data_IF_800514910856
#
_entry.id   IF_800514910856
#
_cell.length_a   1.000
_cell.length_b   1.000
_cell.length_c   1.000
_cell.angle_alpha   90.00
_cell.angle_beta   90.00
_cell.angle_gamma   90.00
#
_symmetry.space_group_name_H-M   'P 1'
#
loop_
_entity.id
_entity.type
_entity.pdbx_description
1 polymer ?
#
# COMPACT_ATOMS: atom_id res chain seq x y z
N UNK A 1 -22.33 -10.53 42.26
CA UNK A 1 -22.02 -8.82 41.06
C UNK A 1 -21.06 -8.76 41.15
N UNK A 2 -19.79 -8.99 41.84
CA UNK A 2 -18.28 -8.85 41.26
C UNK A 2 -17.95 -10.12 40.01
N UNK A 3 -18.51 -10.69 39.48
CA UNK A 3 -18.28 -12.08 38.63
C UNK A 3 -18.70 -11.40 37.18
N UNK A 4 -19.79 -10.68 37.28
CA UNK A 4 -20.39 -9.84 36.16
C UNK A 4 -19.68 -8.40 35.57
N UNK A 5 -19.38 -7.87 36.76
CA UNK A 5 -18.52 -6.58 36.72
C UNK A 5 -17.07 -6.41 36.30
N UNK A 6 -16.41 -8.19 36.44
CA UNK A 6 -15.17 -8.50 36.18
C UNK A 6 -15.71 -8.82 34.11
N UNK A 7 -16.39 -9.66 34.04
CA UNK A 7 -16.84 -9.60 32.90
C UNK A 7 -17.16 -8.83 31.95
N UNK A 8 -17.92 -7.89 32.28
CA UNK A 8 -18.21 -6.54 31.72
C UNK A 8 -16.92 -5.89 31.16
N UNK A 9 -16.21 -5.87 32.30
CA UNK A 9 -14.99 -5.36 32.23
C UNK A 9 -14.03 -5.80 31.03
N UNK A 10 -13.56 -6.93 31.01
CA UNK A 10 -12.96 -7.66 30.34
C UNK A 10 -13.51 -7.84 28.33
N UNK A 11 -14.70 -7.74 28.25
CA UNK A 11 -15.29 -7.64 27.57
C UNK A 11 -15.00 -6.17 27.01
N UNK A 12 -15.15 -5.24 27.48
CA UNK A 12 -14.65 -3.88 26.87
C UNK A 12 -13.70 -3.51 26.77
N UNK A 13 -12.85 -4.44 27.07
CA UNK A 13 -11.12 -4.02 27.22
C UNK A 13 -10.77 -4.90 25.69
N UNK A 14 -10.97 -5.78 25.60
CA UNK A 14 -11.09 -6.86 24.13
C UNK A 14 -11.90 -5.63 23.23
N UNK A 15 -13.10 -5.14 23.28
CA UNK A 15 -13.83 -4.02 22.15
C UNK A 15 -12.43 -3.10 21.61
N UNK A 16 -11.99 -2.54 22.99
CA UNK A 16 -11.24 -1.83 22.75
C UNK A 16 -9.70 -1.50 22.00
N UNK A 17 -9.57 -3.20 21.85
CA UNK A 17 -7.82 -3.45 21.17
C UNK A 17 -8.01 -3.62 19.83
N UNK A 18 -9.74 -3.81 19.01
CA UNK A 18 -9.75 -4.17 17.73
C UNK A 18 -9.93 -3.00 16.93
N UNK A 19 -9.60 -1.92 17.10
CA UNK A 19 -10.48 -0.59 15.95
C UNK A 19 -8.45 0.16 15.37
N UNK A 20 -8.86 -1.18 14.71
CA UNK A 20 -7.14 -0.63 13.60
C UNK A 20 -7.79 0.58 12.74
N UNK A 21 -7.21 1.49 12.87
CA UNK A 21 -7.67 2.50 11.71
C UNK A 21 -7.15 2.01 10.59
N UNK A 22 -8.24 2.32 9.45
CA UNK A 22 -7.75 1.85 8.48
C UNK A 22 -6.89 3.24 7.58
N UNK A 23 -5.51 2.93 7.66
CA UNK A 23 -4.92 3.69 7.42
C UNK A 23 -5.05 4.06 5.41
N UNK A 24 -5.45 4.87 5.43
CA UNK A 24 -5.48 5.20 4.09
C UNK A 24 -4.22 4.55 2.99
N UNK A 25 -4.73 3.72 1.94
CA UNK A 25 -3.96 2.84 1.49
C UNK A 25 -3.58 3.63 -0.07
N UNK A 26 -2.02 4.48 0.68
CA UNK A 26 -1.60 5.19 -0.84
C UNK A 26 -1.32 4.24 -1.63
N UNK A 27 -0.70 4.91 -3.06
CA UNK A 27 0.10 3.51 -3.76
C UNK A 27 1.24 4.39 -4.15
N UNK A 28 2.26 3.85 -4.25
CA UNK A 28 3.25 4.16 -4.93
C UNK A 28 3.74 3.22 -6.42
N UNK A 29 3.50 4.37 -7.21
CA UNK A 29 3.18 3.74 -8.39
C UNK A 29 4.36 4.50 -9.54
N UNK A 30 4.66 3.29 -10.44
CA UNK A 30 6.11 3.78 -11.45
C UNK A 30 4.79 3.31 -12.69
N UNK A 31 3.94 4.52 -13.83
CA UNK A 31 3.40 4.07 -14.85
C UNK A 31 3.84 5.57 -15.73
N UNK A 32 3.17 5.71 -16.78
CA UNK A 32 3.02 6.64 -17.69
C UNK A 32 1.41 7.68 -17.17
N UNK A 33 1.35 8.64 -17.34
CA UNK A 33 0.23 9.74 -17.04
C UNK A 33 -0.75 9.50 -17.93
N UNK A 34 -0.61 8.93 -18.50
CA UNK A 34 -1.97 8.01 -19.26
C UNK A 34 -2.62 6.58 -19.08
N UNK A 35 -1.11 6.43 -18.07
CA UNK A 35 -2.00 4.42 -17.84
C UNK A 35 -3.34 4.49 -17.16
N UNK A 36 -4.03 3.66 -17.85
CA UNK A 36 -5.46 3.81 -17.61
C UNK A 36 -5.95 3.45 -15.93
N UNK A 37 -5.03 2.33 -15.66
CA UNK A 37 -5.08 1.74 -13.84
C UNK A 37 -5.07 3.63 -12.99
N UNK A 38 -4.13 4.01 -13.24
CA UNK A 38 -3.22 5.13 -12.04
C UNK A 38 -4.77 6.08 -12.16
N UNK A 39 -5.32 6.20 -13.67
CA UNK A 39 -6.54 7.40 -13.73
C UNK A 39 -7.82 6.54 -12.84
N UNK A 40 -8.05 5.19 -13.14
CA UNK A 40 -8.83 4.35 -12.44
C UNK A 40 -8.90 4.92 -11.09
N UNK A 41 -7.83 4.41 -10.08
CA UNK A 41 -7.21 4.99 -8.92
C UNK A 41 -7.14 6.34 -8.37
N UNK A 42 -7.00 7.24 -9.58
CA UNK A 42 -7.16 8.73 -8.63
C UNK A 42 -8.66 9.23 -9.12
N UNK A 43 -9.63 8.52 -10.00
CA UNK A 43 -10.95 8.60 -10.18
C UNK A 43 -11.44 8.13 -9.22
N UNK A 44 -11.35 7.00 -8.16
CA UNK A 44 -12.27 7.12 -7.46
C UNK A 44 -11.35 7.32 -5.94
N UNK A 45 -10.55 8.10 -6.01
CA UNK A 45 -10.39 9.02 -4.56
C UNK A 45 -9.28 8.07 -4.11
N UNK A 46 -8.35 7.64 -4.77
CA UNK A 46 -7.36 6.68 -4.27
C UNK A 46 -6.01 7.72 -4.14
N UNK A 47 -5.37 7.76 -3.06
CA UNK A 47 -4.09 8.42 -3.03
C UNK A 47 -2.76 7.49 -3.63
N UNK A 48 -1.95 8.57 -4.50
CA UNK A 48 -1.57 7.63 -5.30
C UNK A 48 0.06 8.69 -5.69
N UNK A 49 1.06 8.08 -5.30
CA UNK A 49 2.40 8.91 -5.10
C UNK A 49 3.06 8.54 -6.88
N UNK A 50 2.74 9.31 -7.42
CA UNK A 50 3.32 8.81 -9.41
C UNK A 50 4.47 9.03 -9.28
N UNK A 51 6.01 8.35 -9.44
CA UNK A 51 7.70 8.16 -9.85
C UNK A 51 7.74 7.20 -11.51
N UNK A 52 9.13 8.35 -11.63
CA UNK A 52 9.24 7.64 -12.84
C UNK A 52 9.99 6.46 -12.99
N UNK A 53 10.72 6.38 -11.98
CA UNK A 53 11.44 4.94 -11.89
C UNK A 53 10.93 3.91 -10.61
N UNK A 54 10.97 2.67 -10.77
CA UNK A 54 10.76 1.93 -9.08
C UNK A 54 11.58 2.01 -8.59
N UNK A 55 12.75 2.41 -8.69
CA UNK A 55 13.85 2.97 -8.02
C UNK A 55 13.25 4.32 -6.66
N UNK A 56 12.57 4.96 -7.13
CA UNK A 56 12.07 6.60 -6.74
C UNK A 56 10.90 5.64 -5.51
N UNK A 57 9.81 5.26 -6.46
CA UNK A 57 8.91 4.25 -5.88
C UNK A 57 9.27 3.55 -4.43
N UNK A 58 9.79 2.77 -4.72
CA UNK A 58 10.53 1.76 -3.50
C UNK A 58 10.86 2.65 -2.51
N UNK A 59 11.98 3.61 -2.65
CA UNK A 59 12.65 4.66 -1.88
C UNK A 59 11.77 5.46 -1.26
N UNK A 60 10.68 5.96 -1.90
CA UNK A 60 9.83 7.15 -1.15
C UNK A 60 8.67 6.19 -0.43
N UNK A 61 8.44 4.87 -0.58
CA UNK A 61 7.53 4.38 -0.17
C UNK A 61 7.72 3.52 1.26
N UNK A 62 6.76 3.95 2.76
CA UNK A 62 6.64 3.66 3.89
C UNK A 62 7.13 2.13 3.88
N UNK A 63 7.53 1.88 4.99
CA UNK A 63 7.86 0.36 5.50
C UNK A 63 6.27 -0.17 5.63
N UNK A 64 6.06 -1.00 5.12
CA UNK A 64 4.26 -2.06 4.91
C UNK A 64 3.72 -1.75 3.82
N UNK A 65 4.24 -0.40 3.15
CA UNK A 65 3.15 0.15 2.12
C UNK A 65 3.71 -0.86 0.66
N UNK A 66 2.66 -0.47 -0.35
CA UNK A 66 2.25 -1.42 -1.63
C UNK A 66 2.96 -0.54 -2.57
N UNK A 67 4.31 -1.44 -3.91
CA UNK A 67 4.68 -0.41 -4.78
C UNK A 67 4.15 -1.12 -5.75
N UNK A 68 3.24 -0.72 -6.95
CA UNK A 68 2.95 -0.54 -8.22
C UNK A 68 4.25 -0.33 -9.25
N UNK A 69 4.66 -1.33 -9.62
CA UNK A 69 5.35 -1.10 -10.72
C UNK A 69 5.06 -1.64 -11.81
N UNK A 70 4.25 -0.64 -13.28
CA UNK A 70 3.32 -0.98 -14.40
C UNK A 70 4.17 -1.02 -15.27
N UNK A 71 3.98 -1.66 -16.82
CA UNK A 71 4.57 -1.84 -17.62
C UNK A 71 4.05 -0.90 -18.76
N UNK A 72 4.76 0.41 -19.64
CA UNK A 72 4.47 1.26 -20.24
C UNK A 72 4.04 0.38 -21.77
N UNK A 73 4.57 -0.44 -22.03
CA UNK A 73 4.40 -1.06 -23.28
C UNK A 73 4.13 -2.56 -23.76
N UNK A 74 3.38 -2.81 -22.63
CA UNK A 74 2.76 -4.19 -22.62
C UNK A 74 1.46 -3.95 -23.81
N UNK A 75 1.43 -5.60 -24.79
CA UNK A 75 1.98 -6.93 -24.55
C UNK A 75 3.49 -6.56 -25.11
N UNK A 76 4.22 -6.11 -26.01
CA UNK A 76 5.24 -5.56 -26.62
C UNK A 76 6.71 -5.62 -25.97
N UNK A 77 6.43 -4.66 -24.56
CA UNK A 77 7.69 -4.84 -23.96
C UNK A 77 7.43 -5.20 -22.29
N UNK A 78 8.19 -6.02 -21.50
CA UNK A 78 7.72 -6.40 -20.21
C UNK A 78 8.51 -5.32 -19.45
N UNK A 79 8.38 -5.38 -18.47
CA UNK A 79 9.04 -4.16 -17.28
C UNK A 79 10.14 -4.88 -16.87
N UNK A 80 11.66 -4.77 -17.50
CA UNK A 80 12.88 -5.46 -15.97
C UNK A 80 12.58 -4.85 -14.79
N UNK A 81 12.99 -5.79 -14.13
CA UNK A 81 12.95 -5.22 -12.43
C UNK A 81 14.22 -5.83 -11.64
N UNK A 82 15.13 -4.96 -11.94
CA UNK A 82 16.02 -5.18 -11.22
C UNK A 82 16.06 -6.02 -9.74
N UNK A 83 16.92 -7.55 -9.73
CA UNK A 83 16.89 -7.92 -8.43
C UNK A 83 17.27 -7.50 -7.35
N UNK A 84 18.30 -6.43 -7.37
CA UNK A 84 18.92 -5.76 -6.04
C UNK A 84 17.18 -5.39 -5.87
N UNK A 85 16.47 -4.06 -6.48
CA UNK A 85 15.23 -3.57 -6.65
C UNK A 85 14.50 -4.15 -5.81
N UNK A 86 14.06 -5.39 -5.93
CA UNK A 86 13.25 -6.76 -5.65
C UNK A 86 13.61 -6.76 -4.08
N UNK A 87 14.80 -7.59 -3.81
CA UNK A 87 15.89 -7.55 -2.69
C UNK A 87 15.80 -6.05 -1.58
N UNK A 88 15.87 -4.68 -2.41
CA UNK A 88 15.14 -3.95 -1.18
C UNK A 88 13.79 -3.46 -1.04
N UNK A 89 13.14 -4.10 -1.86
CA UNK A 89 11.38 -4.41 -1.93
C UNK A 89 11.22 -5.13 -0.10
N UNK A 90 12.01 -6.04 0.06
CA UNK A 90 11.68 -7.14 0.65
C UNK A 90 12.30 -6.33 2.05
N UNK A 91 12.97 -5.24 2.19
CA UNK A 91 13.90 -4.62 3.53
C UNK A 91 12.48 -3.30 3.55
N UNK A 92 11.34 -3.40 3.14
CA UNK A 92 10.85 -2.75 3.99
C UNK A 92 8.91 -3.09 4.56
#
# INVERSE_FOLDING_TARGET
MQRRLALQLAILSVVLLVSVPAVPREFFVTCGADNDLYRVLLRNGMECSRYDTAKQAIESAPEGSAVLILAGDYPTAATEVDPALLARAERK
#
